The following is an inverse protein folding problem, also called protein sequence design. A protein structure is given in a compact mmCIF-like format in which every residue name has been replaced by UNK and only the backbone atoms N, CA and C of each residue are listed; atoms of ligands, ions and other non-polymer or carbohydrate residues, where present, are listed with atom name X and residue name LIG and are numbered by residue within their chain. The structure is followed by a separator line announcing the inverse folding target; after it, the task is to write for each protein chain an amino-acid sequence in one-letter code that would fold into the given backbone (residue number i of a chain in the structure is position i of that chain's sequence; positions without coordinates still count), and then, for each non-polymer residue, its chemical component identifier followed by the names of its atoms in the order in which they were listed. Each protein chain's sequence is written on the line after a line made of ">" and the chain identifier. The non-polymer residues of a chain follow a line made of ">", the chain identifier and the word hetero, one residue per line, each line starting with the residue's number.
data_IF_389752041224
#
_entry.id   IF_389752041224
#
_cell.length_a   1.000
_cell.length_b   1.000
_cell.length_c   1.000
_cell.angle_alpha   90.00
_cell.angle_beta   90.00
_cell.angle_gamma   90.00
#
_symmetry.space_group_name_H-M   'P 1'
#
loop_
_entity.id
_entity.type
_entity.pdbx_description
1 polymer ?
#
# COMPACT_ATOMS: atom_id res chain seq x y z
N UNK A 1 22.44 14.88 7.32
CA UNK A 1 21.45 15.69 7.21
C UNK A 1 21.25 15.03 8.95
N UNK A 2 20.12 14.13 9.25
CA UNK A 2 19.74 13.96 10.59
C UNK A 2 20.24 14.46 11.70
N UNK A 3 21.87 14.20 11.83
CA UNK A 3 22.58 14.73 12.98
C UNK A 3 23.12 16.73 12.67
N UNK A 4 22.26 16.97 11.65
CA UNK A 4 22.90 18.58 11.33
C UNK A 4 21.66 19.40 11.74
N UNK A 5 19.92 18.92 11.47
CA UNK A 5 19.24 20.00 10.99
C UNK A 5 18.04 19.32 12.14
N UNK A 6 16.96 19.84 12.48
CA UNK A 6 16.30 19.79 13.10
C UNK A 6 14.89 19.26 12.62
N UNK A 7 14.97 17.77 12.13
CA UNK A 7 13.78 17.38 11.15
C UNK A 7 12.62 16.81 12.23
N UNK A 8 11.29 17.22 11.95
CA UNK A 8 9.53 16.71 12.79
C UNK A 8 10.02 15.12 12.03
N UNK A 9 9.73 15.41 10.34
CA UNK A 9 10.01 13.43 9.78
C UNK A 9 11.08 13.39 8.65
N UNK A 10 11.30 12.19 8.30
CA UNK A 10 11.60 11.84 6.90
C UNK A 10 10.88 11.20 6.08
N UNK A 11 11.44 11.22 4.74
CA UNK A 11 11.09 10.21 3.65
C UNK A 11 11.68 9.71 3.59
N UNK A 12 11.80 7.94 3.60
CA UNK A 12 12.44 6.94 3.07
C UNK A 12 11.93 6.52 1.77
N UNK A 13 12.74 6.87 0.46
CA UNK A 13 12.50 6.32 -0.83
C UNK A 13 14.08 5.85 -1.86
N UNK A 14 14.59 5.10 -0.65
CA UNK A 14 15.66 4.35 -1.32
C UNK A 14 15.25 2.53 -1.57
N UNK A 15 16.12 2.12 -2.47
CA UNK A 15 15.87 0.45 -2.20
C UNK A 15 15.44 -0.16 -1.16
N UNK A 16 14.61 -0.73 -1.17
CA UNK A 16 13.64 -1.34 -0.16
C UNK A 16 14.57 -2.22 0.90
N UNK A 17 15.82 -2.85 0.57
CA UNK A 17 16.79 -3.43 1.34
C UNK A 17 17.35 -2.29 2.53
N UNK A 18 17.79 -1.25 2.21
CA UNK A 18 17.85 -0.04 3.00
C UNK A 18 17.51 0.55 3.98
N UNK A 19 16.34 0.34 3.71
CA UNK A 19 14.84 0.88 4.68
C UNK A 19 15.27 0.97 6.03
N UNK A 20 15.29 -0.54 6.68
CA UNK A 20 16.36 -0.52 8.06
C UNK A 20 16.94 0.10 8.62
N UNK A 21 18.30 0.11 7.91
CA UNK A 21 19.65 0.94 7.72
C UNK A 21 19.20 2.40 8.05
N UNK A 22 18.13 2.59 6.79
CA UNK A 22 18.42 4.44 7.23
C UNK A 22 17.40 4.59 7.91
N UNK A 23 16.51 4.01 8.52
CA UNK A 23 15.61 3.98 9.98
C UNK A 23 16.39 4.45 11.01
N UNK A 24 17.68 3.50 11.31
CA UNK A 24 18.44 3.49 12.09
C UNK A 24 19.43 4.21 12.50
N UNK A 25 19.55 5.03 11.36
CA UNK A 25 20.46 6.33 11.04
C UNK A 25 19.87 7.22 11.34
N UNK A 26 18.38 7.56 10.77
CA UNK A 26 17.40 8.65 11.08
C UNK A 26 17.56 8.72 12.82
N UNK A 27 16.72 7.77 13.35
CA UNK A 27 16.49 7.35 15.16
C UNK A 27 18.15 7.62 15.99
N UNK A 28 19.19 7.61 15.46
CA UNK A 28 20.34 7.21 16.14
C UNK A 28 20.80 8.84 15.79
N UNK A 29 20.87 9.39 14.51
CA UNK A 29 21.10 11.06 14.17
C UNK A 29 20.58 11.80 14.81
N UNK A 30 19.37 11.70 15.38
CA UNK A 30 18.27 12.55 16.03
C UNK A 30 18.34 12.37 17.46
N UNK A 31 18.64 11.07 18.32
CA UNK A 31 19.00 10.90 19.60
C UNK A 31 20.62 11.77 19.99
N UNK A 32 21.55 11.43 19.33
CA UNK A 32 22.40 12.00 19.18
C UNK A 32 22.58 14.01 19.47
N UNK A 33 21.71 14.07 18.44
CA UNK A 33 21.41 15.76 18.37
C UNK A 33 20.82 16.30 19.62
N UNK A 34 19.55 15.15 20.29
CA UNK A 34 18.77 15.61 21.36
C UNK A 34 19.73 15.88 22.40
N UNK A 35 20.82 14.71 22.60
CA UNK A 35 21.74 15.01 23.64
C UNK A 35 22.72 16.10 23.55
N UNK A 36 22.99 16.51 22.49
CA UNK A 36 23.67 17.87 22.09
C UNK A 36 23.43 19.45 22.33
N UNK A 37 21.73 19.13 23.01
CA UNK A 37 20.60 19.96 22.96
C UNK A 37 19.97 21.00 21.88
N UNK A 38 20.45 20.04 20.49
CA UNK A 38 19.80 20.73 18.94
C UNK A 38 18.92 20.17 18.71
N UNK A 39 18.18 19.80 19.44
CA UNK A 39 16.40 19.90 19.00
C UNK A 39 15.61 18.30 19.80
N UNK A 40 14.45 17.65 18.56
CA UNK A 40 14.08 16.68 19.36
C UNK A 40 14.23 15.50 19.01
N UNK A 41 13.46 14.14 19.11
CA UNK A 41 13.44 12.62 18.85
C UNK A 41 12.75 13.16 17.23
N UNK A 42 12.69 12.46 16.02
CA UNK A 42 11.95 12.75 14.76
C UNK A 42 10.73 12.27 15.36
N UNK A 43 9.45 12.60 15.09
CA UNK A 43 8.27 12.41 15.00
C UNK A 43 7.51 11.29 14.08
N UNK A 44 7.75 11.10 13.10
CA UNK A 44 7.54 10.20 12.14
C UNK A 44 8.43 9.63 10.59
N UNK A 45 8.03 8.41 10.48
CA UNK A 45 8.72 8.40 8.83
C UNK A 45 7.71 7.92 8.29
N UNK A 46 8.30 8.18 6.72
CA UNK A 46 7.12 8.10 5.74
C UNK A 46 8.53 6.80 5.28
N UNK A 47 8.34 5.72 4.98
CA UNK A 47 8.63 4.64 4.52
C UNK A 47 7.76 4.65 2.92
N UNK A 48 8.73 4.05 1.71
CA UNK A 48 8.41 3.68 0.57
C UNK A 48 7.65 2.42 0.69
N UNK A 49 7.19 1.37 -0.40
CA UNK A 49 6.47 0.28 -0.03
C UNK A 49 7.51 -0.51 -0.84
N UNK A 50 7.88 -1.40 -0.83
CA UNK A 50 7.08 -2.53 0.43
C UNK A 50 8.27 -2.09 1.79
N UNK A 51 7.80 -2.12 3.00
CA UNK A 51 8.23 -1.55 4.29
C UNK A 51 9.69 -1.60 4.56
N UNK A 52 9.95 -3.16 4.47
CA UNK A 52 11.39 -3.90 3.97
C UNK A 52 11.31 -5.17 2.94
N UNK A 53 12.36 -5.49 3.20
CA UNK A 53 12.39 -6.66 2.14
C UNK A 53 12.29 -8.06 2.61
N UNK A 54 12.01 -7.97 3.86
CA UNK A 54 12.03 -9.48 4.62
C UNK A 54 11.06 -9.15 5.77
N UNK A 55 10.39 -10.10 6.61
CA UNK A 55 9.65 -9.51 7.48
C UNK A 55 10.65 -9.89 8.60
N UNK A 56 11.85 -9.93 8.90
CA UNK A 56 12.62 -10.00 9.95
C UNK A 56 13.02 -8.49 10.19
N UNK A 57 13.84 -7.64 9.33
CA UNK A 57 14.15 -6.97 8.88
C UNK A 57 12.87 -5.60 9.29
N UNK A 58 11.65 -6.06 8.30
CA UNK A 58 10.17 -4.88 8.84
C UNK A 58 9.94 -5.30 10.46
N UNK A 59 10.09 -6.23 10.99
CA UNK A 59 10.02 -6.41 12.78
C UNK A 59 11.19 -5.61 13.32
N UNK A 60 12.45 -5.83 13.14
CA UNK A 60 13.45 -4.90 13.93
C UNK A 60 12.92 -3.30 13.63
N UNK A 61 12.50 -3.12 12.22
CA UNK A 61 12.33 -1.78 12.24
C UNK A 61 11.68 -1.14 13.06
N UNK A 62 10.15 -1.71 13.18
CA UNK A 62 9.13 -1.58 14.08
C UNK A 62 9.74 -1.65 15.57
N UNK A 63 10.27 -2.60 16.12
CA UNK A 63 10.58 -2.35 17.03
C UNK A 63 11.89 -1.58 18.08
N UNK A 64 12.87 -0.92 17.05
CA UNK A 64 13.51 -0.03 16.86
C UNK A 64 12.63 1.94 16.63
N UNK A 65 11.58 1.58 16.24
CA UNK A 65 10.71 2.91 15.89
C UNK A 65 9.74 3.19 17.18
N UNK A 66 9.19 2.18 17.72
CA UNK A 66 8.32 1.54 18.98
C UNK A 66 9.42 2.14 20.17
N UNK A 67 10.48 1.50 20.05
CA UNK A 67 11.61 1.61 21.33
C UNK A 67 11.86 3.72 21.11
N UNK A 68 12.15 4.28 20.11
CA UNK A 68 12.26 5.56 19.96
C UNK A 68 10.75 6.44 20.15
N UNK A 69 9.45 5.78 19.73
CA UNK A 69 8.21 6.47 19.78
C UNK A 69 8.00 7.64 18.47
N UNK A 70 8.95 6.66 17.92
CA UNK A 70 8.77 7.51 16.25
C UNK A 70 7.51 6.62 15.38
N UNK A 71 6.70 7.42 14.89
CA UNK A 71 5.44 7.09 14.29
C UNK A 71 5.81 6.51 12.95
N UNK A 72 5.33 5.61 12.23
CA UNK A 72 5.61 4.73 10.75
C UNK A 72 4.83 4.70 10.52
N UNK A 73 4.46 5.64 9.28
CA UNK A 73 3.89 5.69 7.38
C UNK A 73 4.17 4.83 6.84
N UNK A 74 3.34 4.10 6.01
CA UNK A 74 4.65 3.07 4.63
C UNK A 74 3.28 4.03 3.60
N UNK A 75 4.23 4.05 2.14
CA UNK A 75 3.82 4.46 0.90
C UNK A 75 2.86 3.82 0.33
N UNK A 76 1.43 3.15 0.49
CA UNK A 76 0.74 2.56 0.18
C UNK A 76 -0.37 3.62 -0.16
N UNK A 77 0.34 4.43 -1.10
CA UNK A 77 -0.37 5.60 -1.78
C UNK A 77 -1.69 6.05 -1.90
N UNK A 78 -2.07 4.50 -2.75
CA UNK A 78 -3.35 4.18 -3.16
C UNK A 78 -4.29 3.68 -1.94
N UNK A 79 -4.36 3.57 -1.07
CA UNK A 79 -4.92 3.87 0.57
C UNK A 79 -5.35 5.13 0.47
N UNK A 80 -5.21 6.85 -0.07
CA UNK A 80 -5.34 7.73 0.17
C UNK A 80 -6.28 8.34 -0.76
N UNK A 81 -6.55 7.74 -2.17
CA UNK A 81 -7.77 7.93 -2.92
C UNK A 81 -9.05 8.17 -2.50
N UNK A 82 -9.70 9.33 -3.14
CA UNK A 82 -10.49 9.16 -2.49
C UNK A 82 -11.64 8.23 -3.34
N UNK A 83 -11.56 7.62 -4.45
CA UNK A 83 -12.17 6.04 -4.88
C UNK A 83 -12.30 5.61 -4.23
N UNK A 84 -11.34 5.05 -3.27
CA UNK A 84 -10.49 3.76 -3.02
C UNK A 84 -11.45 3.86 -1.44
N UNK A 85 -11.35 5.04 -0.87
CA UNK A 85 -12.18 5.24 0.29
C UNK A 85 -13.39 5.08 0.11
N UNK A 86 -14.33 5.56 -1.07
CA UNK A 86 -15.34 5.45 -1.82
C UNK A 86 -15.48 3.69 -1.33
N UNK A 87 -14.78 3.30 -2.28
CA UNK A 87 -14.81 1.64 -2.58
C UNK A 87 -15.35 0.98 -0.96
N UNK A 88 -14.13 1.52 -0.27
CA UNK A 88 -14.04 0.70 1.51
C UNK A 88 -15.68 1.16 1.87
N UNK A 89 -15.62 2.52 1.77
CA UNK A 89 -17.02 2.73 2.15
C UNK A 89 -18.32 2.02 2.27
N UNK A 90 -18.44 1.80 0.71
CA UNK A 90 -19.26 0.70 0.10
C UNK A 90 -18.81 -0.41 0.48
N UNK A 91 -18.41 -1.07 -0.04
CA UNK A 91 -17.95 -2.88 0.36
C UNK A 91 -17.64 -2.77 1.34
N UNK A 92 -17.84 -2.18 2.74
CA UNK A 92 -17.78 -2.43 4.24
C UNK A 92 -18.86 -2.11 4.97
N UNK A 93 -20.18 -1.59 4.50
CA UNK A 93 -21.58 -0.92 4.43
C UNK A 93 -22.52 -2.66 4.61
N UNK A 94 -22.89 -2.51 5.99
CA UNK A 94 -23.96 -3.38 5.83
C UNK A 94 -24.64 -3.72 4.89
N UNK A 95 -25.28 -2.57 4.03
CA UNK A 95 -25.88 -3.21 2.74
C UNK A 95 -25.52 -3.98 1.44
N UNK A 96 -23.99 -3.82 1.81
CA UNK A 96 -23.27 -4.66 1.02
C UNK A 96 -23.49 -6.13 1.06
N UNK A 97 -23.10 -5.91 2.45
CA UNK A 97 -23.55 -7.17 3.30
C UNK A 97 -22.16 -8.17 3.17
N UNK A 98 -22.23 -9.90 3.73
CA UNK A 98 -21.46 -10.45 3.84
C UNK A 98 -20.66 -10.80 2.18
N UNK A 99 -19.06 -10.40 1.90
CA UNK A 99 -18.65 -10.74 0.95
C UNK A 99 -18.20 -11.88 0.73
N UNK A 100 -18.38 -12.22 -0.81
CA UNK A 100 -18.34 -13.53 -1.27
C UNK A 100 -17.63 -13.39 -2.04
N UNK A 101 -16.56 -12.26 -2.53
CA UNK A 101 -15.37 -12.31 -3.51
C UNK A 101 -14.92 -11.31 -4.33
N UNK A 102 -13.58 -11.36 -4.83
CA UNK A 102 -13.23 -10.09 -5.09
C UNK A 102 -12.30 -10.66 -6.39
N UNK A 103 -12.41 -10.18 -7.65
CA UNK A 103 -11.49 -10.18 -8.80
C UNK A 103 -10.49 -8.99 -9.40
N UNK A 104 -9.39 -8.96 -9.61
CA UNK A 104 -8.80 -7.86 -9.76
C UNK A 104 -7.96 -8.42 -10.16
N UNK A 105 -7.73 -7.16 -11.47
CA UNK A 105 -6.71 -7.19 -12.32
C UNK A 105 -5.71 -6.16 -12.55
N UNK A 106 -4.22 -6.89 -12.76
CA UNK A 106 -3.58 -5.77 -13.01
C UNK A 106 -2.54 -6.25 -13.94
N UNK A 107 -2.98 -5.45 -15.57
CA UNK A 107 -2.43 -6.33 -17.01
C UNK A 107 -2.29 -5.20 -17.47
N UNK A 108 -1.19 -5.12 -18.05
CA UNK A 108 -0.36 -3.52 -18.49
C UNK A 108 0.44 -4.09 -19.33
N UNK A 109 1.51 -3.05 -20.15
CA UNK A 109 2.94 -3.21 -21.16
C UNK A 109 4.09 -2.28 -20.28
N UNK A 110 4.57 -3.08 -19.78
CA UNK A 110 5.48 -1.76 -19.39
C UNK A 110 6.64 -1.57 -21.02
N UNK A 111 7.30 -0.60 -20.95
CA UNK A 111 8.28 -0.70 -21.87
C UNK A 111 9.35 -1.70 -21.72
N UNK A 112 10.30 -1.64 -22.81
CA UNK A 112 11.16 -2.55 -22.40
C UNK A 112 12.20 -2.17 -22.08
N UNK A 113 12.60 -0.60 -22.35
CA UNK A 113 13.48 0.37 -21.29
C UNK A 113 13.32 0.79 -19.52
N UNK A 114 12.04 0.00 -19.50
CA UNK A 114 12.09 -0.36 -17.76
C UNK A 114 12.83 -1.65 -17.32
N UNK A 115 13.18 -1.81 -18.24
CA UNK A 115 14.19 -3.39 -17.92
C UNK A 115 15.28 -3.59 -18.67
N UNK A 116 15.97 -2.76 -19.38
CA UNK A 116 17.19 -2.59 -20.23
C UNK A 116 18.32 -3.26 -19.20
N UNK A 117 18.95 -4.23 -19.91
CA UNK A 117 19.57 -4.85 -19.64
C UNK A 117 21.44 -4.19 -19.81
N UNK A 118 21.51 -3.21 -20.23
CA UNK A 118 22.58 -1.95 -20.41
C UNK A 118 22.84 -1.10 -19.20
N UNK A 119 21.85 -0.84 -18.24
CA UNK A 119 21.67 0.51 -17.17
C UNK A 119 22.10 -0.28 -15.66
N UNK A 120 22.77 -1.09 -15.39
CA UNK A 120 23.02 -1.59 -13.98
C UNK A 120 22.01 -0.67 -13.04
N UNK A 121 21.80 0.48 -13.13
CA UNK A 121 20.74 1.22 -12.11
C UNK A 121 19.05 0.48 -12.37
N UNK A 122 19.14 -0.46 -12.92
CA UNK A 122 17.26 -1.36 -13.34
C UNK A 122 17.85 -2.55 -13.12
N UNK A 123 18.93 -3.42 -13.35
CA UNK A 123 19.28 -4.51 -12.72
C UNK A 123 18.16 -4.89 -11.43
N UNK A 124 17.80 -4.44 -10.76
CA UNK A 124 17.01 -4.99 -9.53
C UNK A 124 15.66 -4.88 -9.79
N UNK A 125 15.82 -5.21 -10.66
CA UNK A 125 13.95 -4.85 -11.25
C UNK A 125 14.05 -6.22 -11.37
N UNK A 126 14.56 -6.55 -11.97
CA UNK A 126 14.92 -8.07 -13.06
C UNK A 126 15.60 -9.05 -11.92
N UNK A 127 16.04 -8.78 -10.89
CA UNK A 127 16.49 -9.97 -9.48
C UNK A 127 15.31 -10.44 -8.65
N UNK A 128 15.79 -11.63 -8.36
CA UNK A 128 15.08 -12.49 -7.87
C UNK A 128 15.23 -12.18 -6.29
N UNK A 129 13.99 -11.75 -5.19
CA UNK A 129 13.87 -11.19 -4.00
C UNK A 129 13.52 -9.96 -3.79
N UNK A 130 14.41 -8.90 -4.62
CA UNK A 130 14.46 -7.59 -4.66
C UNK A 130 13.27 -7.22 -6.19
N UNK A 131 13.20 -7.35 -6.90
CA UNK A 131 12.29 -7.31 -8.10
C UNK A 131 11.26 -8.03 -8.54
N UNK A 132 10.61 -7.69 -9.49
CA UNK A 132 9.53 -8.58 -10.08
C UNK A 132 8.13 -7.60 -9.74
N UNK A 133 7.16 -8.07 -10.76
CA UNK A 133 5.54 -7.48 -10.38
C UNK A 133 5.03 -7.78 -9.07
N UNK A 134 5.63 -8.95 -8.51
CA UNK A 134 4.55 -9.17 -7.33
C UNK A 134 5.25 -8.14 -6.00
N UNK A 135 6.60 -7.73 -5.91
CA UNK A 135 7.17 -7.32 -5.24
C UNK A 135 6.98 -5.44 -5.10
N UNK A 136 6.63 -5.42 -6.57
CA UNK A 136 6.76 -4.06 -7.18
C UNK A 136 5.39 -3.50 -7.08
N UNK A 137 5.02 -4.31 -7.97
CA UNK A 137 3.07 -3.89 -8.45
C UNK A 137 2.02 -4.34 -7.46
N UNK A 138 2.02 -5.93 -7.51
CA UNK A 138 1.16 -6.77 -6.88
C UNK A 138 0.99 -6.49 -5.57
N UNK A 139 1.88 -6.28 -4.87
CA UNK A 139 1.77 -5.72 -3.52
C UNK A 139 0.44 -4.57 -3.18
N UNK A 140 0.65 -3.91 -3.81
CA UNK A 140 -0.31 -2.75 -4.01
C UNK A 140 -1.80 -3.13 -4.16
N UNK A 141 -2.21 -4.14 -4.93
CA UNK A 141 -3.24 -4.34 -5.38
C UNK A 141 -3.93 -5.64 -4.10
N UNK A 142 -2.82 -6.21 -3.33
CA UNK A 142 -3.27 -7.63 -2.34
C UNK A 142 -3.71 -6.57 -0.97
N UNK A 143 -2.43 -5.46 -0.90
CA UNK A 143 -3.11 -4.21 0.21
C UNK A 143 -4.11 -3.52 0.30
N UNK A 144 -4.55 -3.37 -1.10
CA UNK A 144 -6.37 -2.43 -1.52
C UNK A 144 -7.39 -3.53 -1.18
N UNK A 145 -6.98 -5.08 -1.63
CA UNK A 145 -7.95 -5.59 -1.23
C UNK A 145 -8.30 -6.52 0.26
N UNK A 146 -6.99 -5.86 1.05
CA UNK A 146 -7.53 -6.15 2.42
C UNK A 146 -7.63 -4.47 2.64
N UNK A 147 -7.80 -3.61 2.26
CA UNK A 147 -8.04 -2.56 2.81
C UNK A 147 -9.06 -1.89 2.41
N UNK A 148 -9.46 -2.72 1.42
CA UNK A 148 -11.22 -2.10 0.54
C UNK A 148 -11.95 -3.09 1.65
N UNK A 149 -11.57 -4.42 1.37
CA UNK A 149 -12.80 -5.16 2.06
C UNK A 149 -12.75 -4.92 3.94
N UNK A 150 -12.08 -4.44 4.30
CA UNK A 150 -11.62 -4.90 5.53
C UNK A 150 -11.30 -6.38 6.55
N UNK A 151 -11.06 -7.15 5.85
CA UNK A 151 -10.66 -8.63 6.01
C UNK A 151 -9.55 -9.11 5.60
N UNK A 152 -8.59 -9.89 5.93
CA UNK A 152 -7.70 -10.03 6.41
C UNK A 152 -7.24 -11.96 5.75
N UNK A 153 -6.49 -11.71 4.46
CA UNK A 153 -6.51 -12.80 3.90
C UNK A 153 -5.19 -13.89 4.49
N UNK A 154 -6.03 -14.79 4.61
CA UNK A 154 -5.41 -16.02 4.97
C UNK A 154 -4.77 -17.01 4.40
N UNK A 155 -5.13 -17.15 3.23
CA UNK A 155 -4.34 -18.21 2.58
C UNK A 155 -4.31 -17.78 1.25
N UNK A 156 -2.79 -18.25 0.36
CA UNK A 156 -2.64 -17.62 -1.12
C UNK A 156 -2.04 -18.96 -1.39
N UNK A 157 -2.77 -19.09 -2.56
CA UNK A 157 -2.36 -19.86 -3.88
C UNK A 157 -1.80 -19.01 -5.16
N UNK A 158 -0.81 -19.42 -5.65
CA UNK A 158 0.01 -18.82 -6.75
C UNK A 158 1.08 -19.81 -7.89
N UNK A 159 0.42 -19.54 -8.93
CA UNK A 159 1.54 -20.05 -10.10
C UNK A 159 1.70 -18.22 -11.10
N UNK A 160 3.05 -18.16 -11.91
CA UNK A 160 3.74 -17.16 -12.14
C UNK A 160 4.27 -17.82 -13.10
N UNK A 161 4.95 -17.18 -14.03
CA UNK A 161 5.13 -17.47 -15.66
C UNK A 161 6.25 -16.45 -15.83
N UNK A 162 7.65 -16.66 -16.37
CA UNK A 162 8.60 -15.44 -16.80
C UNK A 162 8.71 -15.85 -18.42
N UNK A 163 7.55 -16.38 -19.25
CA UNK A 163 7.61 -17.13 -20.27
C UNK A 163 8.03 -15.49 -21.16
N UNK A 164 7.31 -14.54 -20.71
CA UNK A 164 7.23 -13.48 -21.69
C UNK A 164 8.46 -12.23 -22.17
N UNK A 165 9.35 -12.15 -20.95
CA UNK A 165 10.87 -11.85 -20.83
C UNK A 165 11.91 -12.91 -20.87
N UNK A 166 11.63 -13.70 -20.27
CA UNK A 166 12.65 -14.63 -20.10
C UNK A 166 13.79 -14.04 -18.81
N UNK A 167 13.04 -13.22 -17.90
CA UNK A 167 14.03 -13.02 -16.79
C UNK A 167 13.83 -14.00 -15.23
N UNK A 168 14.59 -13.79 -14.85
CA UNK A 168 14.52 -14.41 -13.18
C UNK A 168 13.25 -14.44 -12.67
N UNK A 169 12.69 -12.74 -12.42
CA UNK A 169 11.64 -13.12 -11.99
C UNK A 169 10.18 -13.24 -13.11
N UNK A 170 9.17 -13.13 -12.32
CA UNK A 170 7.95 -13.16 -12.94
C UNK A 170 7.64 -12.29 -14.25
N UNK A 171 6.62 -12.11 -15.06
CA UNK A 171 6.03 -11.13 -15.81
C UNK A 171 4.80 -11.53 -16.00
N UNK A 172 3.87 -12.41 -15.07
CA UNK A 172 2.29 -13.11 -15.31
C UNK A 172 2.22 -13.93 -14.18
N UNK A 173 0.79 -14.01 -13.78
CA UNK A 173 0.48 -15.10 -12.75
C UNK A 173 -0.71 -14.79 -12.49
N UNK A 174 -1.32 -16.11 -11.83
CA UNK A 174 -2.56 -15.87 -11.50
C UNK A 174 -2.57 -16.21 -9.86
N UNK A 175 -3.02 -15.43 -9.11
CA UNK A 175 -3.21 -15.60 -7.52
C UNK A 175 -4.67 -15.86 -6.72
N UNK A 176 -5.16 -16.84 -6.14
CA UNK A 176 -5.61 -17.28 -5.34
C UNK A 176 -6.04 -16.84 -3.93
N UNK A 177 -6.23 -16.22 -3.20
CA UNK A 177 -6.58 -15.88 -1.97
C UNK A 177 -8.09 -16.21 -1.04
N UNK A 178 -7.84 -16.55 0.20
CA UNK A 178 -8.85 -16.82 1.30
C UNK A 178 -8.89 -16.05 1.93
N UNK A 179 -9.65 -15.51 2.36
CA UNK A 179 -9.91 -14.20 3.29
C UNK A 179 -10.39 -15.12 4.59
N UNK A 180 -10.38 -14.27 5.86
CA UNK A 180 -10.41 -14.60 7.17
C UNK A 180 -11.79 -15.55 7.65
N UNK A 181 -13.19 -14.60 6.84
CA UNK A 181 -13.98 -14.95 6.88
C UNK A 181 -14.46 -16.10 5.74
N UNK A 182 -13.69 -16.29 4.71
CA UNK A 182 -13.84 -17.67 4.05
C UNK A 182 -14.06 -17.14 2.66
N UNK A 183 -14.17 -15.64 2.15
CA UNK A 183 -14.60 -15.63 0.83
C UNK A 183 -13.61 -15.40 0.22
N UNK A 184 -13.33 -15.84 -1.34
CA UNK A 184 -12.08 -16.13 -2.21
C UNK A 184 -11.94 -14.92 -3.07
N UNK A 185 -10.91 -14.24 -3.40
CA UNK A 185 -10.01 -13.43 -3.85
C UNK A 185 -9.69 -14.25 -4.86
N UNK A 186 -9.26 -13.59 -6.28
CA UNK A 186 -8.42 -14.14 -7.40
C UNK A 186 -7.66 -12.39 -8.08
N UNK A 187 -6.54 -12.32 -8.12
CA UNK A 187 -5.94 -11.56 -9.01
C UNK A 187 -5.06 -12.05 -10.41
N UNK A 188 -5.20 -11.65 -11.26
CA UNK A 188 -4.31 -12.07 -12.48
C UNK A 188 -3.55 -10.71 -12.81
N UNK A 189 -2.16 -10.89 -12.95
CA UNK A 189 -1.64 -10.02 -13.19
C UNK A 189 -0.66 -10.45 -14.43
N UNK A 190 0.10 -9.72 -15.56
CA UNK A 190 0.75 -9.35 -16.54
C UNK A 190 1.44 -7.76 -16.69
N UNK A 191 2.63 -7.60 -16.66
CA UNK A 191 3.29 -6.40 -16.92
C UNK A 191 3.70 -6.46 -18.40
N UNK A 192 3.49 -7.77 -19.19
CA UNK A 192 3.95 -7.75 -20.17
C UNK A 192 2.85 -8.35 -21.51
N UNK A 193 1.81 -7.18 -21.36
CA UNK A 193 0.17 -7.36 -21.92
C UNK A 193 -0.18 -6.00 -22.62
N UNK A 194 -0.53 -5.57 -23.99
CA UNK A 194 -1.19 -3.75 -23.72
C UNK A 194 -2.93 -4.19 -23.62
N UNK A 195 -2.79 -4.35 -22.48
CA UNK A 195 -4.37 -3.81 -21.57
C UNK A 195 -3.97 -2.62 -20.57
N UNK A 196 -5.34 -2.38 -20.31
CA UNK A 196 -6.02 -1.11 -19.53
C UNK A 196 -6.17 -1.10 -18.00
N UNK A 197 -6.65 -2.76 -17.67
CA UNK A 197 -6.77 -3.38 -16.43
C UNK A 197 -5.59 -3.02 -15.59
N UNK A 198 -5.78 -1.66 -14.94
CA UNK A 198 -4.95 -1.50 -13.88
C UNK A 198 -5.10 -0.80 -13.09
N UNK A 199 -5.32 -0.25 -11.95
CA UNK A 199 -5.25 0.82 -11.24
C UNK A 199 -4.64 1.89 -11.73
N UNK A 200 -3.25 2.03 -12.28
CA UNK A 200 -2.96 3.10 -13.48
C UNK A 200 -3.61 3.96 -14.59
N UNK A 201 -4.32 3.05 -14.94
CA UNK A 201 -4.54 3.29 -16.44
C UNK A 201 -6.21 3.68 -16.56
N UNK A 202 -6.76 3.22 -14.94
CA UNK A 202 -8.24 3.23 -14.84
C UNK A 202 -8.75 4.24 -13.95
N UNK A 203 -7.82 4.45 -12.99
CA UNK A 203 -8.52 5.42 -12.66
C UNK A 203 -8.22 7.24 -12.86
N UNK A 204 -7.36 7.37 -13.50
CA UNK A 204 -6.82 8.67 -14.28
C UNK A 204 -6.11 9.68 -12.39
N UNK A 205 -6.08 8.91 -12.09
CA UNK A 205 -5.60 9.53 -10.58
C UNK A 205 -4.09 10.15 -10.65
N UNK A 206 -2.97 9.59 -11.99
CA UNK A 206 -1.64 10.00 -12.02
C UNK A 206 -1.63 10.30 -13.46
N UNK A 207 -1.54 11.43 -13.48
CA UNK A 207 -1.45 11.90 -14.77
C UNK A 207 -0.20 11.62 -15.95
N UNK A 208 0.73 11.07 -15.11
CA UNK A 208 1.64 10.42 -15.95
C UNK A 208 1.13 9.08 -16.88
N UNK A 209 0.32 8.35 -16.90
CA UNK A 209 -0.44 8.03 -17.40
C UNK A 209 -1.11 8.60 -18.66
N UNK A 210 -1.50 8.06 -19.45
CA UNK A 210 -2.72 8.08 -20.41
C UNK A 210 -4.00 7.63 -20.03
N UNK A 211 -4.82 8.43 -20.49
CA UNK A 211 -6.27 8.10 -20.01
C UNK A 211 -7.09 7.01 -21.13
N UNK A 212 -7.51 6.38 -20.29
CA UNK A 212 -8.14 5.70 -21.15
C UNK A 212 -9.77 5.98 -21.73
N UNK A 213 -9.44 5.69 -22.66
CA UNK A 213 -10.93 6.80 -23.45
C UNK A 213 -11.87 5.70 -23.35
N UNK A 214 -13.08 5.87 -23.01
CA UNK A 214 -14.47 4.92 -22.83
C UNK A 214 -15.05 4.89 -21.46
N UNK A 215 -16.29 4.62 -21.44
CA UNK A 215 -16.72 3.84 -20.54
C UNK A 215 -16.86 2.95 -19.56
N UNK A 216 -16.54 2.13 -20.61
CA UNK A 216 -17.72 0.39 -20.58
C UNK A 216 -16.12 -0.78 -20.18
N UNK A 217 -15.03 -0.09 -19.81
CA UNK A 217 -14.13 -0.85 -19.90
C UNK A 217 -12.86 -0.60 -18.63
N UNK A 218 -13.09 0.19 -17.97
CA UNK A 218 -12.65 1.03 -16.85
C UNK A 218 -12.57 -0.14 -14.94
N UNK A 219 -12.94 -1.19 -15.01
CA UNK A 219 -13.01 -1.79 -13.73
C UNK A 219 -11.78 -2.70 -13.64
N UNK A 220 -10.93 -2.29 -12.65
CA UNK A 220 -9.62 -3.61 -12.60
C UNK A 220 -9.87 -4.13 -11.18
N UNK A 221 -10.92 -3.86 -10.72
CA UNK A 221 -11.70 -4.66 -9.52
C UNK A 221 -13.08 -4.89 -9.29
N UNK A 222 -13.62 -5.86 -8.60
CA UNK A 222 -14.49 -6.28 -8.68
C UNK A 222 -15.42 -7.09 -7.50
N UNK A 223 -15.52 -5.99 -6.46
CA UNK A 223 -16.05 -7.04 -5.51
C UNK A 223 -17.84 -6.94 -5.25
N UNK A 224 -17.48 -8.44 -4.57
CA UNK A 224 -19.25 -9.43 -4.94
C UNK A 224 -19.62 -9.32 -3.51
N UNK A 225 -20.36 -8.57 -3.00
CA UNK A 225 -21.34 -8.97 -1.43
C UNK A 225 -22.46 -9.63 -1.64
N UNK A 226 -23.60 -10.02 -0.32
CA UNK A 226 -24.29 -10.69 -0.58
C UNK A 226 -25.84 -9.91 -1.09
N UNK A 227 -25.83 -8.38 -0.80
CA UNK A 227 -26.75 -7.59 -1.35
C UNK A 227 -26.15 -6.74 -2.38
N UNK A 228 -24.98 -6.76 -2.56
CA UNK A 228 -24.22 -5.66 -3.43
C UNK A 228 -23.36 -6.14 -4.07
N UNK A 229 -22.80 -5.55 -5.18
CA UNK A 229 -21.77 -5.81 -6.27
C UNK A 229 -21.01 -4.10 -6.66
N UNK A 230 -19.80 -4.03 -6.34
CA UNK A 230 -18.98 -2.86 -7.00
C UNK A 230 -17.85 -3.39 -8.13
N UNK A 231 -17.87 -2.41 -8.99
CA UNK A 231 -16.90 -2.42 -9.76
C UNK A 231 -16.38 -1.02 -9.41
N UNK A 232 -14.80 -0.96 -9.69
CA UNK A 232 -13.80 -0.39 -9.36
C UNK A 232 -12.50 -0.01 -10.34
N UNK A 233 -12.35 1.18 -10.52
CA UNK A 233 -12.79 2.35 -10.30
C UNK A 233 -13.95 3.59 -10.83
N UNK A 234 -14.94 2.69 -11.61
CA UNK A 234 -16.17 3.21 -12.43
C UNK A 234 -17.21 3.42 -10.98
N UNK A 235 -16.97 2.67 -9.57
CA UNK A 235 -17.70 2.84 -8.70
C UNK A 235 -19.12 2.70 -8.58
N UNK A 236 -19.51 1.39 -9.72
CA UNK A 236 -21.05 1.10 -10.63
C UNK A 236 -21.41 0.42 -9.33
N UNK A 237 -22.17 0.52 -8.28
CA UNK A 237 -22.80 -0.09 -7.44
C UNK A 237 -24.01 -1.32 -7.54
N UNK A 238 -24.18 -2.30 -7.82
CA UNK A 238 -25.06 -2.86 -8.89
C UNK A 238 -26.04 -3.97 -7.31
N UNK A 239 -27.26 -3.65 -7.66
CA UNK A 239 -28.04 -4.50 -6.25
C UNK A 239 -29.36 -4.33 -7.11
N UNK A 240 -30.05 -5.69 -6.23
CA UNK A 240 -31.88 -5.79 -6.98
C UNK A 240 -32.52 -4.53 -6.34
N UNK A 241 -33.67 -4.36 -6.76
CA UNK A 241 -34.49 -3.00 -6.41
C UNK A 241 -34.72 -3.44 -4.87
N UNK A 242 -35.49 -4.47 -4.78
CA UNK A 242 -36.20 -5.13 -3.02
C UNK A 242 -35.59 -6.22 -3.03
N UNK A 243 -36.11 -6.75 -1.98
CA UNK A 243 -36.06 -8.45 -1.37
C UNK A 243 -36.58 -9.66 -1.74
N UNK A 244 -37.70 -9.10 -1.96
CA UNK A 244 -38.47 -9.60 -3.56
C UNK A 244 -38.40 -10.06 -4.68
N UNK A 245 -37.51 -9.01 -5.27
CA UNK A 245 -37.35 -9.45 -6.34
C UNK A 245 -35.80 -9.33 -7.25
N UNK A 246 -35.80 -11.05 -6.11
CA UNK A 246 -34.11 -11.23 -7.04
C UNK A 246 -34.23 -12.27 -7.40
N UNK A 247 -33.06 -12.78 -8.10
CA UNK A 247 -32.75 -13.67 -8.74
C UNK A 247 -31.72 -13.61 -9.97
N UNK A 248 -31.56 -14.30 -11.03
CA UNK A 248 -30.84 -14.29 -12.35
C UNK A 248 -31.85 -13.66 -13.44
N UNK A 249 -32.97 -13.47 -13.10
CA UNK A 249 -33.87 -13.31 -13.99
C UNK A 249 -34.60 -12.02 -13.63
N UNK A 250 -34.01 -11.34 -12.58
CA UNK A 250 -34.60 -9.78 -11.94
C UNK A 250 -33.79 -9.38 -12.42
N UNK A 251 -34.29 -7.90 -12.90
CA UNK A 251 -33.24 -6.66 -13.58
C UNK A 251 -32.23 -6.09 -12.00
N UNK A 252 -30.59 -5.99 -12.58
CA UNK A 252 -30.07 -5.04 -11.45
C UNK A 252 -30.78 -3.70 -11.56
N UNK A 253 -30.04 -2.92 -10.41
CA UNK A 253 -30.25 -1.26 -10.16
C UNK A 253 -28.77 -1.24 -10.36
N UNK A 254 -28.43 0.10 -10.63
CA UNK A 254 -27.23 0.78 -10.67
C UNK A 254 -27.14 1.68 -9.87
N UNK A 255 -26.24 1.95 -8.70
CA UNK A 255 -25.97 3.14 -7.92
C UNK A 255 -24.60 4.03 -8.65
N UNK A 256 -24.30 4.68 -9.10
CA UNK A 256 -22.72 5.44 -9.40
C UNK A 256 -22.54 6.99 -8.93
N UNK A 257 -22.07 7.30 -7.51
CA UNK A 257 -21.64 7.91 -6.74
C UNK A 257 -20.38 9.01 -7.75
N UNK A 258 -20.69 10.04 -7.86
CA UNK A 258 -19.36 11.45 -8.02
C UNK A 258 -18.78 11.41 -7.36
N UNK A 259 -17.63 11.39 -7.52
CA UNK A 259 -16.10 11.51 -6.72
C UNK A 259 -14.78 12.38 -7.84
N UNK A 260 -14.79 13.05 -6.79
CA UNK A 260 -13.76 14.03 -7.02
C UNK A 260 -11.80 13.40 -7.37
N UNK A 261 -11.72 12.89 -8.17
CA UNK A 261 -10.07 12.57 -8.62
C UNK A 261 -9.10 13.72 -8.04
N UNK A 262 -8.31 13.27 -6.75
CA UNK A 262 -7.47 13.88 -6.62
C UNK A 262 -6.18 13.02 -6.68
N UNK A 263 -4.96 13.68 -6.58
CA UNK A 263 -3.57 13.04 -6.72
C UNK A 263 -3.45 12.28 -5.34
N UNK A 264 -3.40 10.83 -4.97
CA UNK A 264 -3.09 10.06 -3.84
C UNK A 264 -1.73 10.56 -3.62
N UNK A 265 -0.74 10.78 -3.88
CA UNK A 265 0.48 11.06 -3.36
C UNK A 265 0.42 12.46 -3.17
N UNK A 266 -0.10 13.46 -3.54
CA UNK A 266 -0.28 14.60 -2.60
C UNK A 266 -1.02 14.67 -1.30
N UNK A 267 -2.01 13.69 -1.58
CA UNK A 267 -2.87 13.49 -0.11
C UNK A 267 -2.27 12.33 0.86
N UNK A 268 -1.29 11.49 0.45
CA UNK A 268 -0.17 10.81 1.41
C UNK A 268 0.93 12.04 1.58
N UNK A 269 1.32 12.74 1.28
CA UNK A 269 2.71 14.07 2.00
C UNK A 269 1.85 14.74 2.85
N UNK A 270 0.41 15.40 2.84
CA UNK A 270 -0.77 15.91 2.88
C UNK A 270 -0.99 15.39 4.55
N UNK A 271 -1.42 14.33 4.13
CA UNK A 271 -1.48 13.40 5.60
C UNK A 271 -0.16 13.16 6.58
N UNK A 272 0.83 12.75 5.89
CA UNK A 272 1.80 12.51 6.65
C UNK A 272 2.63 14.10 7.35
N UNK A 273 2.33 15.13 6.74
CA UNK A 273 2.51 16.30 7.32
C UNK A 273 1.55 16.46 8.84
N UNK A 274 0.38 15.92 8.73
CA UNK A 274 -0.36 16.24 9.73
C UNK A 274 0.45 14.79 10.60
N UNK A 275 0.08 13.68 10.23
CA UNK A 275 0.72 12.26 11.21
C UNK A 275 2.26 13.30 12.20
N UNK A 276 2.90 14.03 11.21
CA UNK A 276 3.82 14.53 12.26
C UNK A 276 3.72 15.50 13.18
N UNK A 277 2.52 15.93 12.59
CA UNK A 277 2.09 17.04 13.80
C UNK A 277 1.74 16.53 14.95
N UNK A 278 0.77 15.42 15.07
CA UNK A 278 0.27 14.22 15.55
C UNK A 278 -1.44 14.67 15.64
N UNK A 279 -1.88 15.08 14.60
CA UNK A 279 -3.26 15.73 14.29
C UNK A 279 -3.98 14.45 13.54
N UNK A 280 -3.09 13.04 13.17
CA UNK A 280 -4.01 11.99 12.86
C UNK A 280 -2.86 10.99 12.58
N UNK A 281 -3.66 9.84 12.57
CA UNK A 281 -2.98 8.61 12.65
C UNK A 281 -2.40 7.65 11.43
N UNK A 282 -1.46 7.08 10.85
CA UNK A 282 -1.67 6.68 9.66
C UNK A 282 -2.30 5.97 9.14
N UNK A 283 -2.91 6.02 7.88
CA UNK A 283 -3.78 5.28 7.30
C UNK A 283 -3.29 4.56 7.01
N UNK A 284 -1.92 4.07 6.46
CA UNK A 284 -0.66 2.48 6.43
C UNK A 284 0.28 2.38 7.55
N UNK A 285 -0.44 1.77 8.70
CA UNK A 285 0.90 1.72 9.76
C UNK A 285 1.86 0.73 9.21
N UNK A 286 2.84 0.81 9.93
CA UNK A 286 3.98 0.18 9.88
C UNK A 286 3.77 -1.51 10.18
N UNK A 287 2.87 -1.56 11.20
CA UNK A 287 2.27 -2.57 11.40
C UNK A 287 1.02 -3.91 10.14
N UNK A 288 0.77 -2.73 9.63
CA UNK A 288 -0.89 -3.08 8.53
C UNK A 288 0.31 -3.37 7.12
N UNK A 289 1.71 -2.43 6.86
CA UNK A 289 2.92 -2.87 5.88
C UNK A 289 3.50 -4.15 6.29
N UNK A 290 3.31 -4.69 7.51
CA UNK A 290 3.98 -6.35 7.90
C UNK A 290 3.49 -7.06 7.41
N UNK A 291 1.65 -6.81 7.64
CA UNK A 291 0.66 -8.01 7.41
C UNK A 291 0.95 -8.14 5.69
N UNK A 292 0.54 -6.93 4.70
CA UNK A 292 0.83 -7.07 3.51
C UNK A 292 1.93 -7.39 2.73
N UNK A 293 3.27 -7.21 3.36
CA UNK A 293 4.55 -8.15 3.31
C UNK A 293 4.39 -9.54 3.64
N UNK A 294 3.83 -9.57 4.45
CA UNK A 294 3.62 -11.05 4.46
C UNK A 294 2.70 -12.09 3.43
N UNK A 295 1.64 -11.46 2.95
CA UNK A 295 0.69 -11.99 1.80
C UNK A 295 1.94 -11.92 0.54
N UNK A 296 2.24 -10.69 0.41
CA UNK A 296 2.99 -10.73 -1.06
C UNK A 296 4.32 -11.78 -1.00
N UNK A 297 5.28 -12.00 0.36
CA UNK A 297 5.89 -13.25 0.36
C UNK A 297 5.27 -14.26 0.22
N UNK A 298 4.41 -14.92 1.22
CA UNK A 298 3.42 -16.07 0.85
C UNK A 298 2.50 -16.39 -0.99
N UNK A 299 2.64 -15.57 -1.57
CA UNK A 299 2.75 -15.49 -3.01
C UNK A 299 3.79 -16.01 -3.59
N UNK A 300 5.10 -15.62 -3.19
CA UNK A 300 6.04 -15.97 -3.70
C UNK A 300 6.76 -17.20 -2.98
N UNK A 301 6.53 -17.25 -2.08
CA UNK A 301 6.49 -19.00 -1.30
C UNK A 301 5.63 -20.05 -2.03
N UNK A 302 4.76 -19.64 -2.45
CA UNK A 302 3.29 -20.52 -2.93
C UNK A 302 3.92 -21.24 -4.22
N UNK A 303 4.25 -20.31 -4.98
CA UNK A 303 5.32 -20.46 -6.42
C UNK A 303 6.31 -21.41 -6.60
N UNK A 304 6.88 -21.23 -5.60
CA UNK A 304 8.17 -21.83 -5.36
C UNK A 304 7.84 -23.39 -4.52
N UNK A 305 6.82 -23.55 -3.89
CA UNK A 305 6.96 -24.96 -3.19
C UNK A 305 5.34 -25.50 -4.03
N UNK A 306 4.45 -25.30 -4.81
CA UNK A 306 3.18 -25.25 -5.42
C UNK A 306 2.65 -25.42 -4.48
N UNK A 307 2.56 -25.05 -3.68
CA UNK A 307 0.75 -25.25 -2.51
C UNK A 307 1.01 -23.89 -2.07
N UNK A 308 -0.65 -24.02 -0.96
CA UNK A 308 -1.20 -23.04 -0.77
C UNK A 308 -0.71 -22.32 0.67
N UNK A 309 -0.03 -21.10 0.82
CA UNK A 309 0.77 -20.64 2.10
C UNK A 309 0.01 -19.56 3.01
N UNK A 310 -0.24 -19.65 3.82
CA UNK A 310 -0.64 -18.75 5.07
C UNK A 310 0.25 -17.83 5.37
N UNK A 311 0.00 -16.77 4.98
CA UNK A 311 1.14 -15.18 5.74
C UNK A 311 1.42 -15.65 7.27
N UNK A 312 0.33 -16.44 8.30
CA UNK A 312 0.66 -16.49 9.34
C UNK A 312 1.66 -17.63 9.23
N UNK A 313 2.41 -18.34 8.20
CA UNK A 313 3.15 -19.18 8.38
C UNK A 313 4.52 -18.26 8.61
N UNK A 314 4.59 -17.04 8.05
CA UNK A 314 5.63 -17.02 7.65
C UNK A 314 6.00 -16.08 8.24
N UNK A 315 5.11 -15.20 9.56
CA UNK A 315 4.84 -14.30 10.28
C UNK A 315 5.07 -14.88 11.97
N UNK A 316 4.86 -16.17 12.08
CA UNK A 316 5.55 -17.35 13.00
C UNK A 316 6.72 -17.35 12.85
N UNK A 317 7.41 -17.41 11.48
CA UNK A 317 8.99 -17.60 11.59
C UNK A 317 10.17 -16.54 11.81
N UNK A 318 9.23 -15.57 11.89
CA UNK A 318 10.06 -14.05 12.47
C UNK A 318 10.23 -14.31 13.94
N UNK A 319 11.48 -14.14 14.59
CA UNK A 319 11.92 -14.26 16.26
C UNK A 319 10.79 -13.63 17.03
N UNK A 320 10.11 -14.85 18.07
CA UNK A 320 8.77 -13.80 18.83
C UNK A 320 9.38 -12.82 19.55
N UNK A 321 10.17 -12.43 20.34
CA UNK A 321 10.78 -11.21 20.78
C UNK A 321 10.76 -10.19 20.39
N UNK A 322 10.81 -9.76 19.09
CA UNK A 322 10.44 -8.75 18.20
C UNK A 322 8.90 -8.18 17.98
N UNK A 323 8.02 -9.47 17.94
CA UNK A 323 6.46 -9.53 17.42
C UNK A 323 5.95 -9.03 18.77
N UNK A 324 6.52 -9.49 19.78
CA UNK A 324 5.62 -9.28 21.13
C UNK A 324 5.49 -7.76 21.76
N UNK A 325 6.39 -7.02 21.51
CA UNK A 325 6.67 -5.67 22.12
C UNK A 325 5.72 -4.53 21.05
N UNK A 326 4.77 -5.22 20.20
CA UNK A 326 3.90 -4.43 18.88
C UNK A 326 2.60 -4.51 19.77
N UNK A 327 2.07 -5.60 20.66
CA UNK A 327 0.48 -5.31 20.98
C UNK A 327 0.19 -4.14 21.93
N UNK A 328 -0.05 -3.46 21.19
CA UNK A 328 -1.26 -2.45 21.80
C UNK A 328 -2.51 -2.96 20.84
N UNK A 329 -3.67 -2.36 22.34
CA UNK A 329 -5.20 -3.18 22.70
C UNK A 329 -5.83 -2.41 21.27
N UNK A 330 -6.27 -3.66 20.74
CA UNK A 330 -7.31 -3.81 19.71
C UNK A 330 -8.42 -2.74 19.66
N UNK A 331 -8.72 -1.88 20.65
CA UNK A 331 -9.76 -1.41 21.93
C UNK A 331 -9.58 0.38 21.07
N UNK A 332 -8.15 0.45 20.36
CA UNK A 332 -8.32 1.93 19.69
C UNK A 332 -8.27 2.23 18.43
N UNK A 333 -8.96 1.21 17.70
CA UNK A 333 -9.67 2.12 16.47
C UNK A 333 -10.71 3.08 16.88
N UNK A 334 -10.80 4.37 16.89
CA UNK A 334 -12.22 5.33 16.85
C UNK A 334 -12.47 4.72 15.52
N UNK A 335 -14.07 4.33 15.31
CA UNK A 335 -14.70 4.11 14.26
C UNK A 335 -15.42 6.07 14.69
N UNK A 336 -14.72 6.73 13.48
CA UNK A 336 -15.03 8.03 13.73
C UNK A 336 -16.28 8.49 13.48
N UNK A 337 -17.36 8.64 14.39
CA UNK A 337 -18.44 8.96 13.59
C UNK A 337 -18.06 10.83 13.65
N UNK A 338 -18.57 10.88 12.07
CA UNK A 338 -18.70 12.51 11.85
C UNK A 338 -18.41 13.42 12.40
N UNK A 339 -17.18 14.86 11.82
CA UNK A 339 -17.04 15.87 11.95
C UNK A 339 -18.35 16.58 12.23
N UNK A 340 -19.03 17.44 13.21
CA UNK A 340 -19.99 18.24 13.08
C UNK A 340 -19.09 19.39 12.32
N UNK A 341 -20.46 20.45 11.57
CA UNK A 341 -20.01 21.46 11.38
C UNK A 341 -19.69 22.81 11.79
N UNK A 342 -18.44 22.84 12.04
CA UNK A 342 -18.03 24.61 12.50
C UNK A 342 -17.82 25.70 11.68
N UNK A 343 -18.67 26.79 11.78
CA UNK A 343 -18.09 27.78 10.95
C UNK A 343 -17.31 28.58 11.47
N UNK A 344 -16.50 28.91 10.10
CA UNK A 344 -15.30 29.95 9.87
C UNK A 344 -15.09 31.18 11.06
N UNK A 345 -14.24 31.40 12.06
CA UNK A 345 -13.70 32.27 12.49
C UNK A 345 -12.32 32.80 11.84
N UNK A 346 -11.72 33.76 11.17
CA UNK A 346 -9.93 34.33 10.80
C UNK A 346 -9.77 34.48 11.94
N UNK A 347 -8.14 33.91 12.29
CA UNK A 347 -7.65 34.14 13.23
C UNK A 347 -5.78 34.09 12.28
N UNK A 348 -5.34 35.43 12.21
CA UNK A 348 -3.62 35.12 11.74
C UNK A 348 -2.67 34.94 12.80
N UNK A 349 -2.02 34.12 12.43
CA UNK A 349 -0.80 33.68 13.10
C UNK A 349 0.54 33.74 12.18
N UNK A 350 1.56 33.82 12.76
CA UNK A 350 3.51 34.05 12.32
C UNK A 350 3.47 32.86 11.88
N UNK A 351 3.83 32.44 10.26
CA UNK A 351 4.74 31.90 9.82
C UNK A 351 5.99 31.78 10.20
N UNK A 352 6.22 30.19 11.00
CA UNK A 352 8.17 30.37 11.45
C UNK A 352 8.40 28.91 10.19
N UNK A 353 9.27 29.10 9.09
CA UNK A 353 9.75 28.47 8.43
C UNK A 353 10.35 26.92 8.79
N UNK A 354 9.31 25.90 8.81
CA UNK A 354 9.88 24.43 8.98
C UNK A 354 10.20 23.57 7.78
N UNK A 355 11.31 23.39 7.63
CA UNK A 355 11.67 22.52 6.62
C UNK A 355 11.46 21.03 6.23
N UNK A 356 10.67 20.61 4.93
CA UNK A 356 10.99 18.59 4.88
C UNK A 356 12.25 18.25 4.20
N UNK A 357 12.55 17.17 4.36
CA UNK A 357 13.98 17.05 3.38
C UNK A 357 13.92 15.82 3.06
N UNK A 358 13.79 15.61 1.67
CA UNK A 358 14.48 14.36 1.09
C UNK A 358 15.96 14.00 0.35
N UNK A 359 15.88 12.63 1.16
CA UNK A 359 16.55 11.82 0.71
C UNK A 359 17.17 11.17 -0.29
N UNK A 360 17.95 11.26 -1.52
CA UNK A 360 18.23 10.47 -2.44
C UNK A 360 19.49 9.72 -2.55
N UNK A 361 19.54 8.82 -3.29
CA UNK A 361 20.72 8.20 -3.40
C UNK A 361 22.20 8.81 -4.13
N UNK A 362 21.87 10.15 -4.49
CA UNK A 362 22.64 10.95 -4.44
C UNK A 362 23.70 11.55 -3.48
N UNK A 363 22.85 11.85 -2.20
CA UNK A 363 23.39 11.37 -0.83
C UNK A 363 24.25 11.28 -0.40
N UNK A 364 25.04 10.16 -0.77
CA UNK A 364 25.96 8.86 -0.52
C UNK A 364 27.53 8.94 -1.58
N UNK A 365 27.49 10.00 -2.31
CA UNK A 365 29.04 9.64 -3.34
C UNK A 365 29.70 10.70 -2.04
N UNK A 366 30.43 9.54 -1.45
CA UNK A 366 31.85 10.24 -1.36
C UNK A 366 32.54 11.03 -2.24
N UNK A 367 33.28 12.10 -1.72
CA UNK A 367 34.23 12.70 -2.71
C UNK A 367 35.70 11.76 -3.11
N UNK A 368 35.75 11.56 -4.27
CA UNK A 368 36.68 10.85 -4.85
C UNK A 368 37.47 11.88 -4.76
N UNK A 369 39.22 11.74 -4.21
CA UNK A 369 39.69 12.63 -4.01
C UNK A 369 41.16 12.11 -5.33
N UNK A 370 40.73 13.39 -6.54
CA UNK A 370 41.95 13.77 -7.29
C UNK A 370 41.87 14.98 -7.75
#
# INVERSE_FOLDING_TARGET
>A
MARREALDGVVIAAPTHLHLALTQACIEGTKLRKEEGRGGILKALLIEKPICHDLQSAAELLSITDSAGVVVLVGHQRRHSRLVKQARQVVTDQDFGPLRGVNMEFSLLKPDSYFCKDDPSLEWRRRKGVGGPILINTIHDLDLMRFITGHEITKVFAMTSSAARGEEVEDSGGITVTFDHGAVGTLFFTDAAPAPWSYEFTTGENKKYPPVAGNDMRDCYHFMGAQRSLGFPSLCNFSYRGAAERGWDAPLTVEQPMVEVEDPLLLQMNHFVRVCRGEEIPVCSGRDAVESLAVVLAVLRSTECGRAVAPSELLAEVNKDVVSACRLDSSLLPISKEPAACSAETTTARAGRKQLATVTESDFASPQSA
#
